data_IF_938603838811
#
_entry.id   IF_938603838811
#
_cell.length_a   1.000
_cell.length_b   1.000
_cell.length_c   1.000
_cell.angle_alpha   90.00
_cell.angle_beta   90.00
_cell.angle_gamma   90.00
#
_symmetry.space_group_name_H-M   'P 1'
#
loop_
_entity.id
_entity.type
_entity.pdbx_description
1 polymer ?
#
# COMPACT_ATOMS: atom_id res chain seq x y z
N UNK A 1 -41.31 11.49 -26.21
CA UNK A 1 -40.21 11.03 -26.83
C UNK A 1 -38.69 11.89 -26.74
N UNK A 2 -38.46 12.89 -26.89
CA UNK A 2 -37.59 13.65 -26.80
C UNK A 2 -36.75 14.07 -25.63
N UNK A 3 -37.40 13.20 -24.44
CA UNK A 3 -36.89 13.78 -22.77
C UNK A 3 -36.08 12.57 -22.53
N UNK A 4 -36.65 11.37 -23.30
CA UNK A 4 -35.92 10.08 -22.83
C UNK A 4 -34.70 10.09 -23.38
N UNK A 5 -34.35 10.91 -25.06
CA UNK A 5 -32.96 11.18 -25.58
C UNK A 5 -32.45 11.85 -24.85
N UNK A 6 -32.62 12.57 -24.77
CA UNK A 6 -32.03 13.81 -23.49
C UNK A 6 -31.08 13.18 -22.13
N UNK A 7 -31.83 12.51 -21.65
CA UNK A 7 -31.57 11.47 -20.28
C UNK A 7 -30.95 10.59 -20.81
N UNK A 8 -30.85 9.78 -21.63
CA UNK A 8 -30.24 9.01 -22.35
C UNK A 8 -28.38 9.58 -22.35
N UNK A 9 -28.61 10.75 -23.35
CA UNK A 9 -27.14 11.38 -23.76
C UNK A 9 -26.53 11.87 -22.39
N UNK A 10 -27.52 12.58 -21.31
CA UNK A 10 -27.03 13.03 -19.93
C UNK A 10 -26.20 11.38 -19.13
N UNK A 11 -27.05 10.54 -19.47
CA UNK A 11 -26.61 9.27 -19.16
C UNK A 11 -24.94 9.09 -19.21
N UNK A 12 -25.35 8.39 -21.12
CA UNK A 12 -23.83 8.32 -21.52
C UNK A 12 -22.75 9.35 -21.05
N UNK A 13 -22.93 10.81 -21.03
CA UNK A 13 -22.07 11.67 -20.82
C UNK A 13 -21.91 11.98 -19.56
N UNK A 14 -22.69 11.25 -18.46
CA UNK A 14 -21.84 10.98 -17.12
C UNK A 14 -21.37 9.30 -16.96
N UNK A 15 -21.49 8.79 -18.14
CA UNK A 15 -20.84 7.08 -17.67
C UNK A 15 -19.51 7.44 -18.42
N UNK A 16 -19.23 8.61 -19.65
CA UNK A 16 -17.85 9.10 -20.08
C UNK A 16 -17.21 9.85 -19.28
N UNK A 17 -18.05 10.62 -18.65
CA UNK A 17 -17.34 11.52 -17.61
C UNK A 17 -16.80 11.04 -16.00
N UNK A 18 -17.50 10.06 -15.74
CA UNK A 18 -17.24 9.20 -14.51
C UNK A 18 -16.65 7.68 -14.76
N UNK A 19 -16.46 7.33 -15.79
CA UNK A 19 -15.14 6.46 -16.17
C UNK A 19 -13.74 6.91 -16.71
N UNK A 20 -13.69 8.26 -17.24
CA UNK A 20 -12.41 8.71 -17.13
C UNK A 20 -11.60 9.27 -16.05
N UNK A 21 -10.40 8.07 -16.05
CA UNK A 21 -9.84 8.11 -15.00
C UNK A 21 -9.57 9.65 -14.34
N UNK A 22 -9.89 10.38 -13.27
CA UNK A 22 -9.22 11.57 -12.72
C UNK A 22 -7.59 11.61 -13.48
N UNK A 23 -7.32 13.10 -13.95
CA UNK A 23 -6.28 12.86 -15.32
C UNK A 23 -5.12 12.06 -13.83
N UNK A 24 -4.63 10.82 -14.16
CA UNK A 24 -3.59 10.38 -13.42
C UNK A 24 -2.40 11.24 -13.72
N UNK A 25 -2.32 11.85 -12.77
CA UNK A 25 -0.78 12.57 -13.03
C UNK A 25 0.51 11.41 -13.21
N UNK A 26 0.69 11.25 -14.29
CA UNK A 26 1.13 10.19 -14.44
C UNK A 26 1.97 9.81 -13.72
N UNK A 27 1.27 8.48 -12.88
CA UNK A 27 2.38 7.61 -12.64
C UNK A 27 3.19 7.06 -13.37
N UNK A 28 4.26 7.83 -13.62
CA UNK A 28 5.54 7.15 -14.32
C UNK A 28 6.12 6.04 -13.20
N UNK A 29 5.83 5.06 -14.74
CA UNK A 29 6.59 3.89 -14.20
C UNK A 29 7.70 3.52 -13.54
N UNK A 30 8.04 2.85 -12.26
CA UNK A 30 9.66 3.09 -11.96
C UNK A 30 10.44 3.53 -12.70
N UNK A 31 11.61 3.92 -12.62
CA UNK A 31 12.52 4.56 -13.00
C UNK A 31 13.62 3.70 -13.72
N UNK A 32 13.65 3.42 -15.20
CA UNK A 32 14.62 2.29 -15.66
C UNK A 32 15.84 2.24 -14.90
N UNK A 33 16.19 0.99 -14.61
CA UNK A 33 17.63 1.28 -14.01
C UNK A 33 18.63 1.02 -15.08
N UNK A 34 20.33 1.38 -14.83
CA UNK A 34 21.39 1.12 -15.46
C UNK A 34 22.17 0.69 -15.18
N UNK A 35 23.50 0.82 -16.17
CA UNK A 35 24.76 0.29 -15.84
C UNK A 35 25.29 1.14 -14.60
N UNK A 36 25.40 0.89 -13.55
CA UNK A 36 26.07 1.89 -12.36
C UNK A 36 25.01 1.89 -11.97
N UNK A 37 23.85 1.74 -11.54
CA UNK A 37 22.94 2.38 -10.96
C UNK A 37 22.87 1.61 -9.14
N UNK A 38 22.77 2.57 -8.04
CA UNK A 38 22.95 1.05 -7.09
C UNK A 38 21.74 0.55 -6.36
N UNK A 39 22.43 -0.57 -5.69
CA UNK A 39 21.46 -1.71 -4.91
C UNK A 39 21.55 -1.17 -3.62
N UNK A 40 20.49 -2.07 -2.71
CA UNK A 40 20.74 -1.87 -1.48
C UNK A 40 19.91 -2.87 -1.05
N UNK A 41 20.50 -3.80 0.63
CA UNK A 41 19.64 -4.75 1.15
C UNK A 41 18.85 -4.16 2.36
N UNK A 42 17.55 -5.02 2.18
CA UNK A 42 17.09 -4.11 3.78
C UNK A 42 17.51 -4.64 5.25
N UNK A 43 17.79 -3.75 5.90
CA UNK A 43 18.40 -3.26 6.63
C UNK A 43 17.56 -4.35 8.30
N UNK A 44 17.96 -4.90 8.82
CA UNK A 44 17.16 -5.56 9.97
C UNK A 44 16.41 -4.55 10.77
N UNK A 45 17.78 -3.68 11.36
CA UNK A 45 17.06 -2.37 12.34
C UNK A 45 16.25 -1.40 11.42
N UNK A 46 16.41 -1.20 10.01
CA UNK A 46 15.57 -0.32 9.19
C UNK A 46 14.15 -1.20 9.32
N UNK A 47 13.99 -2.44 8.87
CA UNK A 47 13.09 -3.21 8.54
C UNK A 47 12.14 -2.99 10.52
N UNK A 48 12.70 -3.42 11.30
CA UNK A 48 11.94 -2.83 12.96
C UNK A 48 11.55 -1.69 12.95
N UNK A 49 12.65 -0.84 13.40
CA UNK A 49 11.98 0.50 12.86
C UNK A 49 10.71 0.82 12.25
N UNK A 50 11.30 0.38 11.08
CA UNK A 50 9.86 1.06 10.35
C UNK A 50 8.33 0.30 10.70
N UNK A 51 8.53 -1.04 11.06
CA UNK A 51 7.29 -2.06 11.34
C UNK A 51 6.60 -1.18 12.36
N UNK A 52 7.39 -0.46 13.68
CA UNK A 52 7.31 0.01 14.88
C UNK A 52 6.50 1.71 14.21
N UNK A 53 7.63 2.16 13.66
CA UNK A 53 6.66 3.21 13.08
C UNK A 53 5.43 3.10 12.13
N UNK A 54 4.87 2.11 11.59
CA UNK A 54 4.39 2.12 10.77
C UNK A 54 2.99 1.47 11.14
N UNK A 55 3.39 0.35 12.68
CA UNK A 55 2.35 0.09 13.23
C UNK A 55 1.72 1.61 14.38
N UNK A 56 2.46 2.68 14.61
CA UNK A 56 1.58 3.67 15.41
C UNK A 56 1.14 4.87 14.59
N UNK A 57 1.57 4.96 13.36
CA UNK A 57 0.83 5.40 12.11
C UNK A 57 -0.13 4.87 11.58
N UNK A 58 -0.51 3.54 11.69
CA UNK A 58 -1.52 2.47 11.72
C UNK A 58 -2.56 2.64 12.72
N UNK A 59 -1.96 2.63 14.03
CA UNK A 59 -2.50 3.23 15.22
C UNK A 59 -3.52 4.49 15.13
N UNK A 60 -2.93 5.42 14.57
CA UNK A 60 -3.36 6.82 14.96
C UNK A 60 -4.45 6.63 14.11
N UNK A 61 -4.88 6.36 12.59
CA UNK A 61 -5.43 6.05 11.47
C UNK A 61 -6.38 5.08 12.11
N UNK A 62 -6.55 4.13 12.73
CA UNK A 62 -7.84 3.54 13.52
C UNK A 62 -7.80 4.01 14.63
N UNK A 63 -7.24 4.88 15.64
CA UNK A 63 -7.68 5.54 16.61
C UNK A 63 -9.15 6.84 15.81
N UNK A 64 -8.44 7.43 15.25
CA UNK A 64 -9.01 8.39 14.16
C UNK A 64 -10.38 8.47 13.97
N UNK A 65 -10.70 6.74 13.10
CA UNK A 65 -11.32 5.78 12.69
C UNK A 65 -12.31 5.29 13.25
N UNK A 66 -12.01 5.11 15.16
CA UNK A 66 -13.00 4.54 16.12
C UNK A 66 -13.42 5.58 16.86
N UNK A 67 -12.97 7.17 16.27
CA UNK A 67 -13.44 8.29 17.14
C UNK A 67 -15.23 8.23 16.37
N UNK A 68 -14.80 8.50 15.19
CA UNK A 68 -15.46 8.54 14.29
C UNK A 68 -17.11 7.71 14.54
N UNK A 69 -16.62 6.39 14.81
CA UNK A 69 -17.74 5.35 14.53
C UNK A 69 -17.98 5.57 16.02
N UNK A 70 -17.66 5.81 17.22
CA UNK A 70 -18.00 6.16 18.79
C UNK A 70 -19.13 7.69 18.44
N UNK A 71 -18.41 8.89 17.77
CA UNK A 71 -19.25 10.22 17.62
C UNK A 71 -20.56 9.72 16.73
N UNK A 72 -20.33 8.75 15.89
CA UNK A 72 -22.15 8.21 15.17
C UNK A 72 -22.91 7.60 15.80
N UNK A 73 -22.57 7.18 16.69
CA UNK A 73 -23.52 6.25 18.09
C UNK A 73 -23.49 4.62 17.45
N UNK A 74 -22.21 4.50 17.03
CA UNK A 74 -22.45 2.90 16.45
C UNK A 74 -22.61 2.72 14.80
N UNK A 75 -23.69 3.15 14.48
CA UNK A 75 -24.73 3.33 12.98
C UNK A 75 -23.21 3.23 11.86
N UNK A 76 -21.74 4.08 11.73
CA UNK A 76 -20.68 3.50 11.55
C UNK A 76 -19.72 2.17 11.77
N UNK A 77 -20.51 1.41 12.70
CA UNK A 77 -19.79 -0.17 12.91
C UNK A 77 -20.33 -1.09 11.95
N UNK A 78 -21.65 -1.17 11.63
CA UNK A 78 -22.06 -1.95 10.17
C UNK A 78 -21.26 -1.49 9.26
N UNK A 79 -21.16 -0.37 8.82
CA UNK A 79 -20.52 0.03 7.98
C UNK A 79 -18.95 -0.56 7.78
N UNK A 80 -18.51 -0.09 8.88
CA UNK A 80 -16.78 -0.05 8.95
C UNK A 80 -16.47 -1.66 8.97
N UNK A 81 -17.83 -2.57 9.62
CA UNK A 81 -17.49 -4.15 9.61
C UNK A 81 -18.28 -4.64 8.30
N UNK A 82 -18.91 -4.14 7.57
CA UNK A 82 -19.35 -4.77 6.47
C UNK A 82 -18.57 -4.33 5.44
N UNK A 83 -17.39 -3.01 5.39
CA UNK A 83 -17.12 -2.29 4.70
C UNK A 83 -15.51 -2.53 5.28
N UNK A 84 -15.35 -3.58 5.44
CA UNK A 84 -13.97 -3.62 6.28
C UNK A 84 -12.55 -4.18 5.24
N UNK A 85 -13.28 -4.44 4.03
CA UNK A 85 -12.53 -4.05 2.80
C UNK A 85 -12.74 -2.23 1.47
N UNK A 86 -13.77 -2.09 2.06
CA UNK A 86 -14.25 -0.72 1.65
C UNK A 86 -13.91 0.50 2.08
N UNK A 87 -14.23 0.57 3.45
CA UNK A 87 -13.43 1.77 3.94
C UNK A 87 -12.10 2.31 3.91
N UNK A 88 -11.11 1.17 3.52
CA UNK A 88 -9.93 1.18 3.77
C UNK A 88 -9.35 1.94 1.80
N UNK A 89 -10.80 1.72 1.17
CA UNK A 89 -10.52 2.04 -0.63
C UNK A 89 -10.54 3.65 -0.29
N UNK A 90 -11.53 4.14 0.31
CA UNK A 90 -11.63 5.68 0.76
C UNK A 90 -10.18 6.37 0.93
N UNK A 91 -9.18 5.49 1.72
CA UNK A 91 -8.11 5.92 2.16
C UNK A 91 -6.90 5.40 1.83
N UNK A 92 -6.81 4.84 0.22
CA UNK A 92 -5.96 4.71 -0.36
C UNK A 92 -4.83 5.59 -0.55
N UNK A 93 -5.34 6.97 -0.65
CA UNK A 93 -3.77 7.99 -0.92
C UNK A 93 -3.50 7.87 0.49
N UNK A 94 -3.88 7.80 1.56
CA UNK A 94 -3.26 8.27 2.79
C UNK A 94 -2.39 6.98 2.82
N UNK A 95 -2.86 5.84 2.70
CA UNK A 95 -2.50 4.72 3.44
C UNK A 95 -0.80 4.52 2.24
N UNK A 96 -1.30 5.16 0.85
CA UNK A 96 -0.14 4.71 0.20
C UNK A 96 1.35 5.88 0.31
N UNK A 97 0.47 6.81 1.01
CA UNK A 97 1.88 7.93 1.24
C UNK A 97 2.30 7.66 2.57
N UNK A 98 2.03 7.42 3.91
CA UNK A 98 2.05 6.47 4.79
C UNK A 98 2.86 5.35 4.50
N UNK A 99 2.63 4.57 3.77
CA UNK A 99 3.70 3.23 3.72
C UNK A 99 4.71 3.46 2.56
N UNK A 100 4.65 4.53 1.54
CA UNK A 100 5.93 5.54 1.09
C UNK A 100 6.81 5.93 2.25
N UNK A 101 6.52 6.75 3.12
CA UNK A 101 6.75 7.52 4.47
C UNK A 101 7.44 6.45 4.97
N UNK A 102 7.23 5.55 5.14
CA UNK A 102 7.74 4.35 6.05
C UNK A 102 8.70 3.73 5.28
N UNK A 103 8.83 3.10 3.93
CA UNK A 103 9.66 2.70 3.29
C UNK A 103 10.83 3.89 3.02
N UNK A 104 10.47 4.92 2.71
CA UNK A 104 11.74 5.86 2.74
C UNK A 104 12.53 5.68 4.18
N UNK A 105 11.79 5.80 5.42
CA UNK A 105 12.34 6.00 6.21
C UNK A 105 13.12 4.98 6.50
N UNK A 106 12.99 3.45 6.32
CA UNK A 106 13.70 2.02 6.21
C UNK A 106 14.91 2.47 5.14
N UNK A 107 14.53 2.52 3.84
CA UNK A 107 15.46 3.10 3.07
C UNK A 107 16.57 3.96 3.32
N UNK A 108 16.28 4.93 4.42
CA UNK A 108 17.73 5.96 4.86
C UNK A 108 18.19 5.20 5.61
N UNK A 109 17.70 4.45 6.35
CA UNK A 109 18.58 3.37 7.18
C UNK A 109 19.58 2.17 6.57
N UNK A 110 20.79 2.78 6.16
CA UNK A 110 21.78 1.80 5.62
C UNK A 110 22.29 2.07 4.59
N UNK A 111 23.96 1.77 4.19
CA UNK A 111 24.60 2.11 3.08
C UNK A 111 24.16 1.01 1.63
N UNK A 112 24.75 1.91 0.86
CA UNK A 112 24.54 0.89 -0.71
C UNK A 112 25.35 -0.12 -0.32
N UNK A 113 24.74 -0.78 -1.51
CA UNK A 113 25.57 -2.37 -1.42
C UNK A 113 26.33 -2.52 -3.10
N UNK A 114 26.21 -2.44 -3.64
CA UNK A 114 27.20 -1.99 -4.89
C UNK A 114 26.43 -1.71 -6.41
N UNK A 115 26.77 -1.25 -7.10
CA UNK A 115 26.37 -1.04 -8.51
C UNK A 115 26.41 -2.05 -9.35
N UNK A 116 25.05 -2.28 -9.99
CA UNK A 116 24.63 -2.97 -11.46
C UNK A 116 26.17 -2.83 -12.19
N UNK A 117 26.77 -3.71 -12.38
CA UNK A 117 28.06 -4.26 -13.11
C UNK A 117 28.19 -4.57 -14.59
N UNK A 118 26.93 -4.89 -15.61
CA UNK A 118 26.80 -5.60 -16.60
C UNK A 118 25.37 -4.85 -16.67
N UNK A 119 24.89 -4.70 -18.29
CA UNK A 119 23.90 -4.23 -18.42
C UNK A 119 23.87 -4.53 -20.44
N UNK A 120 22.40 -3.77 -21.19
CA UNK A 120 22.37 -3.77 -22.16
C UNK A 120 23.94 -3.67 -23.47
N UNK A 121 24.46 -3.83 -24.44
CA UNK A 121 25.17 -3.32 -25.06
C UNK A 121 25.10 -2.50 -26.25
N UNK A 122 23.88 -2.30 -26.29
CA UNK A 122 23.63 -1.25 -27.75
C UNK A 122 22.27 -0.53 -26.84
N UNK A 123 21.46 -0.74 -26.03
CA UNK A 123 20.43 0.45 -26.04
C UNK A 123 20.81 1.32 -24.64
N UNK A 124 20.72 2.57 -25.08
CA UNK A 124 21.24 3.22 -23.57
C UNK A 124 20.08 4.06 -23.48
N UNK A 125 20.18 4.79 -22.11
CA UNK A 125 19.06 5.28 -21.49
C UNK A 125 19.79 6.55 -20.56
N UNK A 126 19.75 7.66 -21.14
CA UNK A 126 19.94 8.66 -20.82
C UNK A 126 22.14 8.62 -20.45
N UNK A 127 22.33 7.98 -21.85
CA UNK A 127 23.45 7.39 -22.31
C UNK A 127 24.13 6.66 -21.42
N UNK A 128 23.86 6.08 -20.45
CA UNK A 128 24.04 4.75 -19.75
C UNK A 128 23.50 3.42 -20.66
N UNK A 129 23.80 2.06 -20.10
CA UNK A 129 23.75 1.00 -20.52
C UNK A 129 22.43 0.76 -19.53
N UNK A 130 21.21 0.05 -20.69
CA UNK A 130 20.05 0.09 -19.97
C UNK A 130 19.93 -1.62 -19.18
N UNK A 131 19.59 -1.67 -17.86
CA UNK A 131 20.10 -2.65 -16.97
C UNK A 131 18.67 -3.92 -17.16
N UNK A 132 18.73 -5.37 -17.34
CA UNK A 132 17.70 -6.06 -17.59
C UNK A 132 17.73 -7.18 -16.78
N UNK A 133 16.67 -7.64 -16.32
CA UNK A 133 16.16 -8.66 -15.54
C UNK A 133 17.26 -9.99 -16.03
N UNK A 134 17.36 -11.09 -15.59
CA UNK A 134 17.92 -12.41 -15.90
C UNK A 134 19.22 -12.46 -16.30
N UNK A 135 20.08 -11.95 -16.82
CA UNK A 135 21.01 -11.50 -17.97
C UNK A 135 22.07 -10.53 -17.08
N UNK A 136 21.62 -9.59 -16.57
CA UNK A 136 22.52 -8.68 -15.70
C UNK A 136 22.76 -9.01 -14.70
N UNK A 137 24.10 -8.60 -13.75
CA UNK A 137 24.53 -9.00 -12.72
C UNK A 137 24.99 -7.56 -12.34
N UNK A 138 25.59 -7.26 -10.68
CA UNK A 138 25.34 -6.34 -9.70
C UNK A 138 26.49 -6.89 -8.91
N UNK A 139 27.22 -5.77 -8.64
CA UNK A 139 28.30 -6.14 -8.44
C UNK A 139 28.70 -6.00 -6.54
N UNK A 140 27.67 -6.54 -5.93
CA UNK A 140 27.38 -6.68 -4.72
C UNK A 140 28.39 -7.01 -4.12
N UNK A 141 28.91 -6.22 -2.63
CA UNK A 141 29.88 -5.85 -1.55
C UNK A 141 29.62 -6.84 -0.09
N UNK A 142 28.25 -7.42 -0.27
CA UNK A 142 27.68 -8.63 1.03
C UNK A 142 27.80 -9.83 0.09
N UNK A 143 28.14 -10.18 -1.02
CA UNK A 143 28.50 -11.53 -1.60
C UNK A 143 29.76 -11.85 -2.42
N UNK A 144 29.65 -12.76 -2.23
CA UNK A 144 31.24 -13.18 -3.29
C UNK A 144 31.41 -13.49 -4.78
N UNK A 145 29.97 -13.94 -4.82
CA UNK A 145 29.52 -14.44 -5.79
C UNK A 145 28.77 -13.25 -6.51
N UNK A 146 28.98 -12.76 -7.92
CA UNK A 146 27.65 -11.49 -8.32
C UNK A 146 26.60 -12.02 -8.64
N UNK A 147 25.38 -11.13 -7.72
CA UNK A 147 23.64 -11.62 -8.17
C UNK A 147 23.51 -11.18 -9.29
N UNK A 148 22.54 -12.09 -9.75
CA UNK A 148 21.60 -11.59 -11.03
C UNK A 148 20.71 -10.53 -10.84
N UNK A 149 20.28 -9.91 -11.66
CA UNK A 149 19.32 -9.33 -11.48
C UNK A 149 17.46 -10.01 -11.76
N UNK A 150 16.96 -10.11 -10.35
CA UNK A 150 16.02 -11.65 -10.46
C UNK A 150 14.70 -11.16 -11.25
N UNK A 151 14.35 -9.56 -11.45
CA UNK A 151 13.14 -8.72 -11.40
C UNK A 151 12.83 -7.91 -12.71
N UNK A 152 11.64 -7.43 -13.39
CA UNK A 152 11.74 -6.64 -14.10
C UNK A 152 10.46 -6.17 -14.60
N UNK A 153 9.82 -5.74 -15.58
CA UNK A 153 8.69 -5.42 -16.41
C UNK A 153 8.13 -6.66 -17.07
N UNK A 154 6.90 -6.97 -16.59
CA UNK A 154 6.21 -7.85 -17.32
C UNK A 154 6.23 -7.86 -19.01
N UNK A 155 6.18 -6.33 -19.50
CA UNK A 155 5.59 -6.04 -20.38
C UNK A 155 6.73 -5.17 -21.55
N UNK A 156 7.56 -5.03 -20.85
CA UNK A 156 9.11 -4.60 -21.64
C UNK A 156 10.22 -4.72 -21.63
N UNK A 157 10.35 -5.21 -22.83
CA UNK A 157 12.11 -6.10 -23.11
C UNK A 157 13.05 -5.11 -23.39
N UNK A 158 14.36 -5.53 -23.29
CA UNK A 158 15.50 -4.75 -24.16
C UNK A 158 16.35 -6.29 -24.49
N UNK A 159 16.65 -6.40 -25.72
CA UNK A 159 17.35 -7.15 -26.00
C UNK A 159 16.61 -8.58 -25.97
N UNK A 160 15.57 -8.97 -25.85
CA UNK A 160 14.33 -10.07 -25.22
C UNK A 160 14.72 -10.52 -23.97
N UNK A 161 15.16 -9.57 -22.98
CA UNK A 161 15.19 -9.83 -21.73
C UNK A 161 14.13 -8.54 -21.02
N UNK A 162 13.49 -8.98 -19.61
CA UNK A 162 12.76 -7.72 -19.19
C UNK A 162 13.81 -6.97 -18.48
N UNK A 163 12.62 -4.93 -18.99
CA UNK A 163 14.03 -4.21 -18.36
C UNK A 163 13.47 -4.18 -16.79
N UNK A 164 14.47 -3.79 -16.19
CA UNK A 164 15.04 -3.73 -15.14
C UNK A 164 14.58 -2.22 -14.84
N UNK A 165 14.42 -2.12 -13.13
CA UNK A 165 13.82 -1.21 -12.73
C UNK A 165 13.84 -0.49 -11.21
N UNK A 166 14.14 0.67 -11.13
CA UNK A 166 13.95 1.35 -9.41
C UNK A 166 12.71 0.40 -8.73
N UNK A 167 13.37 -0.74 -7.92
CA UNK A 167 12.53 -1.31 -7.18
C UNK A 167 12.35 -2.56 -7.41
N UNK A 168 13.23 -3.29 -8.50
CA UNK A 168 13.18 -4.50 -8.64
C UNK A 168 14.52 -5.54 -8.11
N UNK A 169 14.19 -6.40 -7.53
CA UNK A 169 14.58 -6.94 -6.74
C UNK A 169 15.93 -7.78 -7.37
N UNK A 170 16.87 -8.51 -6.74
CA UNK A 170 18.15 -9.01 -7.05
C UNK A 170 18.27 -10.30 -7.15
N UNK A 171 18.89 -11.55 -7.01
CA UNK A 171 18.98 -13.18 -6.43
C UNK A 171 19.42 -13.12 -5.30
N UNK A 172 20.01 -12.22 -4.90
CA UNK A 172 20.75 -12.37 -3.30
C UNK A 172 19.51 -11.11 -2.60
N UNK A 173 18.41 -10.74 -2.56
CA UNK A 173 17.22 -10.38 -1.94
C UNK A 173 17.28 -9.04 -1.88
N UNK A 174 18.54 -8.28 -2.43
CA UNK A 174 18.64 -6.59 -2.75
C UNK A 174 17.79 -6.16 -4.04
N UNK A 175 17.42 -4.68 -3.59
CA UNK A 175 16.66 -4.16 -4.31
C UNK A 175 17.21 -2.80 -4.97
N UNK A 176 16.76 -2.71 -6.58
CA UNK A 176 17.62 -1.58 -7.01
C UNK A 176 16.99 -0.04 -6.44
N UNK A 177 17.68 0.63 -6.15
CA UNK A 177 16.94 2.00 -5.39
C UNK A 177 17.54 3.61 -6.23
N UNK A 178 18.73 3.70 -7.53
CA UNK A 178 18.57 4.57 -8.30
C UNK A 178 18.57 3.52 -9.95
N UNK A 179 18.40 4.90 -10.69
CA UNK A 179 17.20 4.86 -12.10
C UNK A 179 17.15 6.03 -12.55
N UNK A 180 17.03 5.98 -13.79
CA UNK A 180 17.24 7.13 -14.90
C UNK A 180 16.15 8.15 -14.08
N UNK A 181 16.62 9.33 -14.36
CA UNK A 181 15.95 10.38 -13.86
C UNK A 181 14.24 10.90 -15.03
N UNK A 182 14.41 10.82 -16.63
CA UNK A 182 13.07 10.93 -17.02
C UNK A 182 13.14 9.72 -18.13
N UNK A 183 13.42 8.97 -17.87
CA UNK A 183 12.96 7.45 -18.47
C UNK A 183 12.45 6.57 -17.31
N UNK A 184 10.96 6.09 -17.68
CA UNK A 184 10.37 5.39 -16.44
C UNK A 184 10.05 3.94 -17.44
N UNK A 185 10.17 2.95 -16.87
CA UNK A 185 9.43 1.51 -17.47
C UNK A 185 8.20 1.34 -16.88
N UNK A 186 6.49 1.85 -17.49
CA UNK A 186 5.49 0.75 -17.22
C UNK A 186 5.46 -1.31 -16.68
N UNK A 187 4.00 -1.11 -16.63
CA UNK A 187 4.47 -2.74 -16.59
C UNK A 187 4.07 -2.94 -15.28
N UNK A 188 3.77 -4.36 -14.95
CA UNK A 188 3.71 -4.95 -13.56
C UNK A 188 5.23 -5.22 -13.60
N UNK A 189 5.24 -5.85 -12.24
CA UNK A 189 6.50 -6.85 -11.78
C UNK A 189 7.03 -8.18 -12.01
N UNK A 190 7.81 -8.67 -13.34
CA UNK A 190 7.86 -10.00 -12.96
C UNK A 190 8.84 -10.54 -12.30
N UNK A 191 8.81 -11.71 -11.66
CA UNK A 191 9.94 -12.69 -11.00
C UNK A 191 10.51 -13.82 -11.62
N UNK A 192 11.62 -13.50 -12.71
CA UNK A 192 11.95 -14.34 -13.47
C UNK A 192 13.10 -15.24 -13.00
N UNK A 193 14.18 -14.73 -11.68
CA UNK A 193 14.50 -16.23 -11.06
C UNK A 193 14.57 -15.77 -9.50
N UNK A 194 14.86 -16.93 -9.28
CA UNK A 194 14.65 -17.18 -7.88
C UNK A 194 15.12 -15.98 -6.71
N UNK A 195 14.19 -15.56 -5.54
CA UNK A 195 15.08 -14.57 -4.88
C UNK A 195 15.21 -14.88 -3.11
N UNK A 196 16.89 -14.89 -2.94
CA UNK A 196 17.24 -15.51 -1.80
C UNK A 196 16.54 -14.28 -0.73
N UNK A 197 15.99 -15.36 0.84
CA UNK A 197 15.01 -14.30 1.82
C UNK A 197 16.44 -13.47 2.32
N UNK A 198 16.20 -12.27 2.69
CA UNK A 198 17.77 -11.52 3.17
C UNK A 198 17.48 -11.63 4.60
N UNK A 199 16.31 -12.05 5.43
CA UNK A 199 15.58 -12.29 6.80
C UNK A 199 15.63 -13.49 6.93
N UNK A 200 16.36 -14.17 8.07
CA UNK A 200 16.28 -15.12 8.34
C UNK A 200 14.16 -15.34 8.81
N UNK A 201 13.91 -16.97 9.53
CA UNK A 201 12.50 -17.26 9.83
C UNK A 201 12.77 -16.52 10.89
N UNK A 202 13.52 -16.39 11.94
CA UNK A 202 13.47 -16.06 13.56
C UNK A 202 13.39 -14.37 13.41
N UNK A 203 13.85 -13.54 12.44
CA UNK A 203 14.16 -12.28 12.36
C UNK A 203 12.54 -11.83 11.68
N UNK A 204 12.29 -12.99 10.67
CA UNK A 204 10.85 -12.10 10.48
C UNK A 204 9.88 -12.24 11.75
N UNK A 205 9.67 -12.93 11.97
CA UNK A 205 8.92 -14.16 13.72
C UNK A 205 9.07 -12.74 14.16
N UNK A 206 10.23 -11.93 14.47
CA UNK A 206 10.44 -11.18 15.53
C UNK A 206 9.78 -9.83 14.65
N UNK A 207 9.70 -9.80 13.33
CA UNK A 207 9.09 -8.60 12.82
C UNK A 207 7.39 -8.28 13.19
N UNK A 208 7.16 -9.80 12.85
CA UNK A 208 5.91 -9.89 12.74
C UNK A 208 5.42 -9.97 14.38
N UNK A 209 6.00 -10.05 15.47
CA UNK A 209 5.92 -10.56 16.96
C UNK A 209 5.98 -8.92 17.40
N UNK A 210 6.18 -7.61 16.65
CA UNK A 210 6.29 -6.30 17.12
C UNK A 210 5.16 -6.00 16.80
N UNK A 211 4.41 -6.53 15.29
CA UNK A 211 3.03 -5.95 14.81
C UNK A 211 2.03 -6.03 15.84
N UNK A 212 2.55 -7.58 16.79
CA UNK A 212 1.30 -8.07 17.21
C UNK A 212 1.35 -6.98 18.70
N UNK A 213 2.49 -6.46 19.37
CA UNK A 213 2.75 -5.85 20.22
C UNK A 213 2.61 -4.25 20.54
N UNK A 214 2.39 -3.90 19.18
CA UNK A 214 2.31 -2.63 18.72
C UNK A 214 0.90 -2.37 18.79
N UNK A 215 0.00 -1.30 19.02
CA UNK A 215 -1.45 -0.73 18.73
C UNK A 215 -1.16 -0.64 17.49
N UNK A 216 -2.51 -0.96 16.41
CA UNK A 216 -4.11 -1.64 16.86
C UNK A 216 -4.33 -2.93 17.69
N UNK A 217 -3.13 -3.57 17.38
CA UNK A 217 -3.47 -5.31 17.42
C UNK A 217 -3.67 -5.93 18.85
N UNK A 218 -2.41 -5.30 19.65
CA UNK A 218 -2.37 -5.11 20.84
C UNK A 218 -3.65 -4.63 21.61
N UNK A 219 -4.14 -3.44 21.25
CA UNK A 219 -5.78 -2.98 22.17
C UNK A 219 -7.24 -4.03 21.28
N UNK A 220 -6.70 -4.50 20.57
CA UNK A 220 -7.75 -5.77 19.76
C UNK A 220 -7.93 -6.80 20.47
N UNK A 221 -6.74 -7.21 20.55
CA UNK A 221 -6.65 -8.76 21.51
C UNK A 221 -7.48 -8.49 22.79
N UNK A 222 -6.74 -6.85 23.52
CA UNK A 222 -7.04 -6.58 24.71
C UNK A 222 -8.97 -6.63 24.65
N UNK A 223 -9.49 -6.09 23.27
CA UNK A 223 -10.71 -5.89 23.27
C UNK A 223 -11.57 -7.03 22.73
N UNK A 224 -11.19 -7.96 22.13
CA UNK A 224 -11.79 -8.95 22.13
C UNK A 224 -12.04 -9.90 22.97
N UNK A 225 -11.07 -10.20 23.77
CA UNK A 225 -11.00 -10.89 25.26
C UNK A 225 -12.05 -10.22 26.08
N UNK A 226 -12.17 -9.23 26.07
CA UNK A 226 -13.12 -8.31 26.80
C UNK A 226 -14.53 -8.47 26.13
N UNK A 227 -14.25 -8.54 24.73
CA UNK A 227 -15.62 -8.92 23.97
C UNK A 227 -16.71 -10.35 24.93
N UNK A 228 -15.63 -11.46 25.19
CA UNK A 228 -16.14 -12.73 25.90
C UNK A 228 -16.20 -12.51 26.92
N UNK A 229 -16.13 -11.88 27.58
CA UNK A 229 -16.49 -11.71 28.80
C UNK A 229 -18.19 -11.26 29.45
N UNK A 230 -18.76 -11.44 30.10
CA UNK A 230 -20.03 -11.36 30.51
C UNK A 230 -20.24 -9.70 30.69
N UNK A 231 -19.37 -9.12 30.78
CA UNK A 231 -19.82 -7.43 30.50
C UNK A 231 -19.66 -6.87 29.47
N UNK A 232 -18.62 -7.27 28.50
CA UNK A 232 -18.36 -7.58 26.77
C UNK A 232 -19.92 -7.70 26.02
N UNK A 233 -20.20 -8.88 26.32
CA UNK A 233 -21.40 -9.07 25.83
C UNK A 233 -22.24 -8.17 25.87
N UNK A 234 -22.52 -8.07 27.83
CA UNK A 234 -24.12 -7.20 27.77
C UNK A 234 -23.50 -5.71 27.20
N UNK A 235 -22.29 -5.45 27.19
CA UNK A 235 -21.73 -4.09 26.28
C UNK A 235 -22.29 -4.01 25.01
N UNK A 236 -22.18 -5.22 24.11
CA UNK A 236 -22.82 -5.75 22.55
C UNK A 236 -24.15 -5.69 22.52
N UNK A 237 -24.68 -6.21 23.26
CA UNK A 237 -26.20 -6.10 23.25
C UNK A 237 -26.65 -5.19 23.59
N UNK A 238 -26.58 -4.21 24.64
CA UNK A 238 -27.23 -3.07 24.77
C UNK A 238 -26.90 -2.27 23.87
N UNK A 239 -25.70 -2.20 23.42
CA UNK A 239 -25.27 -1.23 21.89
C UNK A 239 -26.11 -1.66 21.16
N UNK A 240 -26.29 -2.68 20.70
CA UNK A 240 -27.18 -3.13 19.36
C UNK A 240 -28.35 -2.64 20.06
N UNK A 241 -29.11 -2.96 21.20
CA UNK A 241 -30.60 -2.76 21.62
C UNK A 241 -30.35 -1.09 21.73
N UNK A 242 -29.48 -0.09 21.86
CA UNK A 242 -29.88 1.15 21.44
C UNK A 242 -29.62 2.04 20.49
N UNK A 243 -28.69 0.92 19.79
CA UNK A 243 -28.62 1.47 17.84
C UNK A 243 -29.93 0.99 17.59
N UNK A 244 -30.74 -0.15 17.53
CA UNK A 244 -32.06 -0.20 17.12
C UNK A 244 -33.46 0.36 17.51
N UNK A 245 -32.97 1.23 18.62
CA UNK A 245 -33.91 2.00 19.56
C UNK A 245 -33.88 3.20 18.38
N UNK A 246 -32.33 3.78 17.87
CA UNK A 246 -32.14 5.18 17.44
C UNK A 246 -32.69 4.92 16.26
N UNK A 247 -32.29 3.69 15.82
CA UNK A 247 -33.12 3.73 14.18
C UNK A 247 -34.29 3.63 14.19
N UNK A 248 -35.30 3.20 15.11
CA UNK A 248 -36.47 3.48 15.40
C UNK A 248 -37.16 4.32 15.39
N UNK A 249 -36.44 5.67 16.21
CA UNK A 249 -36.84 7.34 16.19
C UNK A 249 -36.69 8.24 15.26
N UNK A 250 -36.11 7.44 14.42
CA UNK A 250 -35.34 8.04 13.01
C UNK A 250 -36.48 7.70 11.86
N UNK A 251 -36.44 6.02 12.22
CA UNK A 251 -37.45 5.32 11.33
C UNK A 251 -39.05 6.18 11.27
N UNK A 252 -39.21 6.27 12.69
CA UNK A 252 -40.60 7.01 13.28
C UNK A 252 -40.95 8.25 13.22
N UNK A 253 -40.00 9.09 12.71
CA UNK A 253 -40.54 10.51 12.03
C UNK A 253 -40.48 11.42 13.17
N UNK A 254 -39.68 11.02 14.36
CA UNK A 254 -39.57 12.29 15.53
C UNK A 254 -39.00 13.39 15.43
N UNK A 255 -37.77 13.02 14.33
CA UNK A 255 -36.95 14.23 14.19
C UNK A 255 -36.95 15.22 13.29
N UNK A 256 -38.03 15.24 12.34
CA UNK A 256 -38.60 16.11 11.14
C UNK A 256 -38.99 17.41 12.40
N UNK A 257 -39.73 17.36 12.99
CA UNK A 257 -40.37 18.43 14.13
C UNK A 257 -39.11 19.36 14.47
N UNK A 258 -38.84 20.22 13.49
CA UNK A 258 -38.08 21.82 14.02
C UNK A 258 -37.62 22.26 12.71
N UNK A 259 -38.03 21.94 11.46
CA UNK A 259 -38.23 22.84 10.19
C UNK A 259 -38.92 23.66 9.69
N UNK A 260 -40.28 23.38 10.68
CA UNK A 260 -41.47 24.62 10.06
C UNK A 260 -42.27 25.06 11.24
N UNK A 261 -41.20 26.20 11.32
CA UNK A 261 -42.33 27.44 11.92
C UNK A 261 -41.02 28.99 11.39
N UNK A 262 -41.22 28.95 10.38
CA UNK A 262 -41.05 30.48 9.67
C UNK A 262 -42.15 31.10 8.65
N UNK A 263 -43.30 31.70 9.49
CA UNK A 263 -44.02 32.65 8.55
C UNK A 263 -43.64 33.84 8.86
#
# INVERSE_FOLDING_TARGET
MQQDIIQRIARVGAMNAASGPAPLTSQAGPAAARLGDQIKHKSFLGALLGAVTGALIGAAIFAAAGLLIAGTGGLATVAVLALGTAGTMAMGGVISRASGAVADFVDSVGSMDGPISTASSNVYIEGKQAARAIVDMVACTKHSSPPKIAQGSESVFINDQPAARVGDKVTCGATIKEGASSVYVGSGQGSYLEIDEEFSWWEKAILVAVEFLVPPSRGMLKGIGKLFTKAGRAAVVSGAKMGARQVAKIASGKTFRCATKCV
#
